data_IF_825597168709
#
_entry.id   IF_825597168709
#
_cell.length_a   1.000
_cell.length_b   1.000
_cell.length_c   1.000
_cell.angle_alpha   90.00
_cell.angle_beta   90.00
_cell.angle_gamma   90.00
#
_symmetry.space_group_name_H-M   'P 1'
#
loop_
_entity.id
_entity.type
_entity.pdbx_description
1 polymer ?
#
# COMPACT_ATOMS: atom_id res chain seq x y z
N UNK A 1 48.46 7.14 -8.43
CA UNK A 1 47.21 5.69 -8.35
C UNK A 1 45.92 6.94 -8.68
N UNK A 2 45.41 6.69 -9.96
CA UNK A 2 44.36 7.71 -10.25
C UNK A 2 43.38 6.57 -10.02
N UNK A 3 42.27 7.39 -8.90
CA UNK A 3 41.23 7.21 -8.80
C UNK A 3 40.23 7.71 -10.09
N UNK A 4 39.93 6.47 -10.79
CA UNK A 4 38.42 6.26 -11.97
C UNK A 4 37.30 6.67 -11.13
N UNK A 5 36.72 7.69 -10.93
CA UNK A 5 35.62 8.23 -10.60
C UNK A 5 34.28 7.84 -12.03
N UNK A 6 33.68 6.64 -11.34
CA UNK A 6 32.85 6.72 -11.97
C UNK A 6 31.88 7.22 -12.63
N UNK A 7 31.50 7.91 -13.57
CA UNK A 7 30.12 9.06 -13.65
C UNK A 7 28.75 8.27 -12.99
N UNK A 8 28.11 8.86 -11.96
CA UNK A 8 26.87 8.26 -11.89
C UNK A 8 25.54 9.02 -12.10
N UNK A 9 25.32 8.48 -13.25
CA UNK A 9 23.92 8.55 -13.75
C UNK A 9 23.41 9.62 -13.02
N UNK A 10 23.01 10.92 -13.11
CA UNK A 10 21.84 11.71 -12.45
C UNK A 10 20.69 11.23 -13.06
N UNK A 11 20.09 10.55 -13.75
CA UNK A 11 18.64 9.82 -13.79
C UNK A 11 18.55 8.88 -12.79
N UNK A 12 20.10 8.09 -12.97
CA UNK A 12 20.27 6.33 -11.83
C UNK A 12 19.66 6.68 -10.05
N UNK A 13 20.95 8.46 -9.85
CA UNK A 13 20.13 8.84 -8.66
C UNK A 13 19.00 9.38 -8.32
N UNK A 14 18.31 10.15 -9.37
CA UNK A 14 17.14 10.76 -9.17
C UNK A 14 16.10 9.59 -9.19
N UNK A 15 15.95 8.12 -9.67
CA UNK A 15 14.77 7.06 -9.42
C UNK A 15 15.68 6.21 -7.97
N UNK A 16 17.12 6.13 -7.58
CA UNK A 16 16.96 5.93 -6.57
C UNK A 16 16.47 6.87 -5.34
N UNK A 17 16.33 7.97 -5.19
CA UNK A 17 15.97 8.67 -4.55
C UNK A 17 14.21 8.50 -3.95
N UNK A 18 13.98 8.60 -5.35
CA UNK A 18 12.55 8.38 -5.24
C UNK A 18 11.82 6.90 -5.12
N UNK A 19 12.44 5.47 -5.55
CA UNK A 19 12.69 4.18 -4.65
C UNK A 19 12.69 4.70 -3.05
N UNK A 20 14.09 5.09 -2.59
CA UNK A 20 13.91 5.36 -1.32
C UNK A 20 12.65 6.54 -0.49
N UNK A 21 12.29 7.01 -1.29
CA UNK A 21 11.31 7.96 -0.94
C UNK A 21 10.03 7.75 -0.60
N UNK A 22 9.47 6.18 -1.52
CA UNK A 22 8.41 5.62 -2.04
C UNK A 22 8.23 4.58 -0.78
N UNK A 23 9.30 3.87 -0.53
CA UNK A 23 9.73 2.81 0.61
C UNK A 23 9.49 3.31 2.20
N UNK A 24 9.98 4.95 2.29
CA UNK A 24 9.69 5.14 3.50
C UNK A 24 8.16 6.22 3.91
N UNK A 25 7.25 5.85 2.64
CA UNK A 25 5.61 6.57 2.69
C UNK A 25 4.86 5.05 3.45
N UNK A 26 5.74 3.72 3.04
CA UNK A 26 4.84 2.39 3.19
C UNK A 26 4.43 2.63 4.75
N UNK A 27 5.96 3.05 6.02
CA UNK A 27 5.65 2.89 7.51
C UNK A 27 4.94 4.16 7.83
N UNK A 28 4.47 5.34 7.24
CA UNK A 28 3.50 5.71 7.46
C UNK A 28 1.99 5.86 7.13
N UNK A 29 1.89 4.88 5.64
CA UNK A 29 0.86 4.28 6.34
C UNK A 29 0.31 3.35 6.84
N UNK A 30 1.82 2.41 7.44
CA UNK A 30 1.15 1.32 7.89
C UNK A 30 0.92 1.47 9.74
N UNK A 31 1.67 2.88 10.07
CA UNK A 31 1.63 3.44 11.77
C UNK A 31 0.17 4.18 11.43
N UNK A 32 -0.06 5.09 10.26
CA UNK A 32 -1.94 5.58 10.57
C UNK A 32 -2.95 4.69 10.59
N UNK A 33 -2.76 3.31 9.62
CA UNK A 33 -4.06 2.58 9.81
C UNK A 33 -3.87 1.85 11.05
N UNK A 34 -3.07 1.79 11.25
CA UNK A 34 -2.92 1.03 12.91
C UNK A 34 -3.21 1.82 14.30
N UNK A 35 -3.21 3.40 13.81
CA UNK A 35 -3.73 4.09 14.53
C UNK A 35 -5.45 4.06 14.74
N UNK A 36 -5.51 4.07 13.26
CA UNK A 36 -7.04 3.87 13.26
C UNK A 36 -8.09 2.05 13.73
N UNK A 37 -6.93 1.22 13.32
CA UNK A 37 -7.53 -0.10 13.40
C UNK A 37 -6.44 -0.82 14.71
N UNK A 38 -6.57 -0.46 15.69
CA UNK A 38 -5.21 -1.59 16.70
C UNK A 38 -5.53 -3.11 16.31
N UNK A 39 -6.25 -3.26 16.57
CA UNK A 39 -6.18 -4.95 16.04
C UNK A 39 -5.77 -5.59 14.52
N UNK A 40 -5.15 -4.22 13.61
CA UNK A 40 -5.54 -4.21 12.43
C UNK A 40 -4.27 -5.04 12.14
N UNK A 41 -3.58 -6.32 11.72
CA UNK A 41 -2.11 -6.80 11.18
C UNK A 41 -1.57 -6.71 10.03
N UNK A 42 -2.54 -6.08 8.84
CA UNK A 42 -2.83 -5.69 7.15
C UNK A 42 -3.14 -5.37 6.74
N UNK A 43 -3.35 -4.16 5.78
CA UNK A 43 -3.73 -3.43 4.71
C UNK A 43 -4.11 -4.31 3.77
N UNK A 44 -4.76 -5.26 3.23
CA UNK A 44 -4.66 -5.74 1.83
C UNK A 44 -5.40 -4.44 1.26
N UNK A 45 -4.50 -5.22 -0.36
CA UNK A 45 -5.05 -4.73 -1.44
C UNK A 45 -5.46 -5.76 -2.22
N UNK A 46 -5.41 -5.13 -3.75
CA UNK A 46 -6.08 -5.89 -4.52
C UNK A 46 -5.30 -5.02 -6.18
N UNK A 47 -4.79 -6.05 -6.69
CA UNK A 47 -4.36 -5.66 -8.19
C UNK A 47 -4.85 -6.66 -8.83
N UNK A 48 -5.95 -5.77 -10.07
CA UNK A 48 -6.46 -6.90 -11.53
C UNK A 48 -5.36 -7.02 -12.25
N UNK A 49 -5.51 -8.24 -12.85
CA UNK A 49 -4.81 -8.98 -13.91
C UNK A 49 -4.37 -8.27 -15.14
N UNK A 50 -6.08 -7.64 -15.02
CA UNK A 50 -6.39 -7.41 -16.80
C UNK A 50 -5.45 -6.69 -17.60
N UNK A 51 -4.51 -7.22 -18.58
CA UNK A 51 -3.39 -6.10 -18.82
C UNK A 51 -3.76 -5.26 -19.86
N UNK A 52 -4.91 -5.15 -20.40
CA UNK A 52 -6.06 -4.49 -21.52
C UNK A 52 -6.42 -3.26 -21.12
N UNK A 53 -6.57 -2.35 -19.92
CA UNK A 53 -7.21 -1.77 -19.47
C UNK A 53 -5.61 -0.90 -18.66
N UNK A 54 -5.97 0.78 -18.75
CA UNK A 54 -5.03 1.43 -18.15
C UNK A 54 -5.36 1.53 -16.60
N UNK A 55 -5.34 0.42 -16.21
CA UNK A 55 -5.98 0.18 -15.09
C UNK A 55 -5.04 -1.16 -13.90
N UNK A 56 -3.59 -1.41 -14.06
CA UNK A 56 -2.72 -1.62 -13.14
C UNK A 56 -2.14 -0.74 -11.97
N UNK A 57 -3.52 -0.49 -11.62
CA UNK A 57 -2.99 0.33 -10.40
C UNK A 57 -3.81 -0.63 -9.36
N UNK A 58 -2.89 -0.52 -7.97
CA UNK A 58 -3.75 -1.22 -7.02
C UNK A 58 -4.94 -0.67 -6.34
N UNK A 59 -5.59 -1.13 -5.70
CA UNK A 59 -6.94 -0.94 -4.95
C UNK A 59 -7.14 -1.19 -3.55
N UNK A 60 -7.65 -0.53 -2.49
CA UNK A 60 -8.03 -0.63 -1.11
C UNK A 60 -8.84 -1.70 -1.19
N UNK A 61 -8.61 -2.98 -0.76
CA UNK A 61 -9.55 -4.01 -0.45
C UNK A 61 -10.70 -3.93 1.12
N UNK A 62 -9.36 -4.29 1.96
CA UNK A 62 -9.38 -4.42 3.65
C UNK A 62 -8.65 -4.18 4.73
N UNK A 63 -8.65 -3.75 5.86
CA UNK A 63 -8.17 -3.83 6.99
C UNK A 63 -8.56 -5.37 7.63
N UNK A 64 -7.49 -6.32 8.02
CA UNK A 64 -7.44 -7.62 8.34
C UNK A 64 -6.50 -7.50 9.89
N UNK A 65 -7.22 -8.83 10.65
CA UNK A 65 -6.00 -8.84 11.71
C UNK A 65 -5.13 -10.04 11.64
N UNK A 66 -4.64 -9.94 12.47
CA UNK A 66 -3.14 -11.47 12.55
C UNK A 66 -3.95 -12.83 12.15
N UNK A 67 -5.33 -13.03 12.72
CA UNK A 67 -6.19 -14.39 11.84
C UNK A 67 -6.25 -14.10 11.02
N UNK A 68 -6.76 -12.59 10.17
CA UNK A 68 -7.46 -13.19 8.74
C UNK A 68 -8.91 -12.64 8.19
N UNK A 69 -9.28 -12.12 9.55
CA UNK A 69 -10.39 -11.56 9.95
C UNK A 69 -10.48 -10.05 9.48
N UNK A 70 -11.81 -9.57 8.67
CA UNK A 70 -12.05 -8.22 7.85
C UNK A 70 -12.39 -7.82 9.28
N UNK A 71 -11.55 -6.54 9.66
CA UNK A 71 -12.10 -5.50 10.76
C UNK A 71 -12.53 -4.48 9.77
N UNK A 72 -12.08 -4.26 8.75
CA UNK A 72 -12.63 -2.97 7.37
C UNK A 72 -12.80 -3.04 6.35
N UNK A 73 -13.87 -3.17 5.34
CA UNK A 73 -13.72 -2.99 4.08
C UNK A 73 -13.99 -2.15 3.51
N UNK A 74 -13.24 -1.92 2.25
CA UNK A 74 -13.62 -0.49 1.59
C UNK A 74 -14.08 -1.05 0.40
N UNK A 75 -15.20 -0.48 0.09
CA UNK A 75 -16.25 -0.70 -0.94
C UNK A 75 -15.10 0.44 -2.14
N UNK A 76 -15.03 -0.36 -3.17
CA UNK A 76 -14.24 0.09 -4.10
C UNK A 76 -15.13 1.26 -5.52
N UNK A 77 -16.54 0.59 -5.16
CA UNK A 77 -17.42 1.28 -6.09
C UNK A 77 -18.34 2.39 -5.44
N UNK A 78 -18.29 2.56 -4.21
CA UNK A 78 -18.92 3.95 -3.14
C UNK A 78 -18.48 5.00 -4.19
N UNK A 79 -19.45 6.15 -4.24
CA UNK A 79 -19.36 7.50 -4.55
C UNK A 79 -19.03 7.71 -3.10
N UNK A 80 -18.82 8.04 -2.28
CA UNK A 80 -19.05 8.57 -0.80
C UNK A 80 -18.45 7.79 0.08
N UNK A 81 -17.06 7.39 0.33
CA UNK A 81 -16.67 6.48 1.61
C UNK A 81 -16.76 7.69 2.42
N UNK A 82 -17.20 6.74 3.67
CA UNK A 82 -16.98 7.00 4.84
C UNK A 82 -15.48 7.15 5.55
N UNK A 83 -15.59 8.93 5.79
CA UNK A 83 -14.35 8.98 6.85
C UNK A 83 -13.89 8.05 7.57
N UNK A 84 -12.39 7.40 7.59
CA UNK A 84 -11.67 6.41 8.32
C UNK A 84 -11.83 7.17 9.90
N UNK A 85 -11.72 6.56 11.12
CA UNK A 85 -11.16 6.81 12.29
C UNK A 85 -10.26 7.93 12.30
N UNK A 86 -10.22 9.11 13.12
CA UNK A 86 -9.47 9.89 13.61
C UNK A 86 -8.32 9.42 14.15
N UNK A 87 -7.09 9.84 13.64
CA UNK A 87 -5.47 9.74 14.09
C UNK A 87 -5.22 11.13 15.03
N UNK A 88 -4.16 10.58 15.63
CA UNK A 88 -3.57 11.70 16.68
C UNK A 88 -2.79 12.88 16.14
N UNK A 89 -2.99 13.80 16.68
CA UNK A 89 -2.70 15.30 15.83
C UNK A 89 -1.01 14.98 14.94
N UNK A 90 -0.56 14.20 16.03
CA UNK A 90 1.25 14.53 15.24
C UNK A 90 1.44 13.49 14.31
N UNK A 91 0.42 12.21 14.02
CA UNK A 91 0.40 11.53 12.64
C UNK A 91 -0.18 12.21 11.68
N UNK A 92 -1.31 12.89 11.55
CA UNK A 92 -2.39 13.81 10.53
C UNK A 92 -1.46 15.11 10.38
N UNK A 93 -0.45 15.13 11.08
CA UNK A 93 0.63 15.99 10.80
C UNK A 93 1.69 15.85 9.81
N UNK A 94 2.12 14.76 9.54
CA UNK A 94 2.79 13.80 8.43
C UNK A 94 2.27 13.62 6.99
N UNK A 95 0.83 13.78 6.72
CA UNK A 95 0.43 13.67 6.08
C UNK A 95 0.52 14.80 5.16
N UNK A 96 0.79 16.14 5.81
CA UNK A 96 0.51 17.17 5.14
C UNK A 96 -0.04 18.10 4.59
N UNK A 97 -0.82 18.22 3.53
CA UNK A 97 -1.68 18.94 3.08
C UNK A 97 -2.91 17.72 2.75
N UNK A 98 -2.87 16.66 2.73
CA UNK A 98 -3.32 15.25 2.59
C UNK A 98 -4.24 14.68 3.82
N UNK A 99 -5.70 14.57 3.72
CA UNK A 99 -6.11 13.78 5.25
C UNK A 99 -6.52 12.61 5.16
N UNK A 100 -5.36 12.01 6.09
CA UNK A 100 -5.29 10.26 6.65
C UNK A 100 -6.61 10.09 6.71
N UNK A 101 -7.73 10.87 7.24
CA UNK A 101 -9.40 9.56 7.59
C UNK A 101 -9.51 9.71 5.67
N UNK A 102 -9.46 10.24 4.78
CA UNK A 102 -9.85 10.14 3.37
C UNK A 102 -9.51 8.63 2.73
N UNK A 103 -9.96 7.49 2.69
CA UNK A 103 -9.60 6.29 2.30
C UNK A 103 -8.56 6.58 0.72
N UNK A 104 -9.40 8.04 -0.31
CA UNK A 104 -8.74 7.97 -1.79
C UNK A 104 -7.43 9.07 -1.10
N UNK A 105 -7.44 9.68 -0.13
CA UNK A 105 -5.92 10.24 -0.32
C UNK A 105 -4.66 9.14 0.17
N UNK A 106 -5.48 8.00 1.04
CA UNK A 106 -4.56 6.70 1.21
C UNK A 106 -4.52 6.18 0.11
N UNK A 107 -4.90 5.60 -0.57
CA UNK A 107 -5.38 5.04 -2.13
C UNK A 107 -4.24 5.88 -3.07
N UNK A 108 -4.52 7.02 -3.22
CA UNK A 108 -3.29 7.80 -3.67
C UNK A 108 -1.76 7.79 -3.44
N UNK A 109 -1.46 7.44 -2.18
CA UNK A 109 -0.38 7.71 -1.55
C UNK A 109 0.04 6.48 -2.07
N UNK A 110 -0.16 5.34 -1.84
CA UNK A 110 -0.13 3.94 -2.19
C UNK A 110 0.30 3.72 -3.70
N UNK A 111 -0.68 4.56 -4.07
CA UNK A 111 -0.53 3.89 -6.04
C UNK A 111 0.63 4.52 -6.51
N UNK A 112 1.04 6.23 -5.94
CA UNK A 112 2.11 6.54 -6.00
C UNK A 112 3.60 6.22 -5.42
N UNK A 113 3.04 5.35 -4.45
CA UNK A 113 4.50 4.29 -3.91
C UNK A 113 4.79 3.13 -5.27
N UNK A 114 3.72 2.88 -5.56
CA UNK A 114 3.86 1.67 -6.25
C UNK A 114 4.41 2.23 -7.84
N UNK A 115 3.70 3.26 -8.52
CA UNK A 115 4.04 3.70 -9.80
C UNK A 115 5.68 4.27 -9.76
N UNK A 116 6.83 4.73 -8.50
CA UNK A 116 7.81 4.43 -8.48
C UNK A 116 8.35 3.16 -9.21
N UNK A 117 8.38 2.03 -9.10
CA UNK A 117 8.59 0.54 -9.43
C UNK A 117 8.25 0.07 -9.00
N UNK A 118 7.06 -0.40 -9.98
CA UNK A 118 5.56 -1.56 -9.78
C UNK A 118 6.76 -3.02 -9.65
N UNK A 119 5.60 -3.36 -8.67
CA UNK A 119 6.11 -5.03 -8.03
C UNK A 119 6.79 -4.83 -7.15
N UNK A 120 7.57 -3.85 -6.55
CA UNK A 120 8.67 -4.21 -6.10
C UNK A 120 8.52 -3.82 -4.57
N UNK A 121 7.93 -2.79 -4.03
CA UNK A 121 6.88 -2.90 -3.01
C UNK A 121 6.29 -3.26 -1.78
N UNK A 122 5.50 -3.60 -2.91
CA UNK A 122 3.93 -4.16 -2.73
C UNK A 122 3.97 -5.77 -2.47
N UNK A 123 4.40 -6.13 -1.01
CA UNK A 123 4.39 -7.93 -0.85
C UNK A 123 3.01 -8.52 -1.46
N UNK A 124 3.14 -9.50 -1.50
CA UNK A 124 2.15 -10.93 -1.14
C UNK A 124 1.36 -10.71 -0.37
N UNK A 125 0.56 -10.99 0.06
CA UNK A 125 -0.56 -11.36 1.43
C UNK A 125 0.16 -12.78 1.76
N UNK A 126 0.66 -13.06 2.50
CA UNK A 126 0.96 -14.28 3.39
C UNK A 126 -0.54 -14.97 2.92
N UNK A 127 -0.07 -16.19 2.40
CA UNK A 127 -1.06 -16.95 2.31
C UNK A 127 -2.08 -17.84 2.79
N UNK A 128 -1.44 -18.22 4.19
CA UNK A 128 -2.46 -18.02 5.30
C UNK A 128 -3.60 -17.03 5.75
N UNK A 129 -3.39 -15.86 5.16
CA UNK A 129 -4.57 -14.66 5.18
C UNK A 129 -5.06 -14.39 4.29
N UNK A 130 -4.97 -15.40 3.16
CA UNK A 130 -6.14 -15.19 2.08
C UNK A 130 -7.11 -16.33 2.20
N UNK A 131 -8.09 -15.52 1.51
CA UNK A 131 -9.44 -16.31 1.80
C UNK A 131 -9.65 -17.45 0.23
N UNK A 132 -10.23 -18.65 0.17
CA UNK A 132 -10.26 -19.70 -0.93
C UNK A 132 -10.22 -18.44 -1.79
N UNK A 133 -11.33 -17.91 -1.62
CA UNK A 133 -12.03 -16.91 -3.18
C UNK A 133 -10.71 -16.63 -3.50
N UNK A 134 -9.79 -15.72 -3.27
CA UNK A 134 -8.67 -15.08 -3.41
C UNK A 134 -7.52 -15.77 -4.24
N UNK A 135 -7.32 -16.79 -3.78
CA UNK A 135 -6.48 -18.00 -4.29
C UNK A 135 -7.04 -18.29 -5.42
N UNK A 136 -8.37 -18.53 -5.61
CA UNK A 136 -9.10 -19.09 -6.67
C UNK A 136 -8.88 -18.06 -7.78
N UNK A 137 -9.08 -16.65 -7.49
CA UNK A 137 -9.17 -15.91 -8.39
C UNK A 137 -7.76 -15.35 -8.99
N UNK A 138 -6.37 -15.64 -7.93
CA UNK A 138 -5.33 -15.19 -8.24
C UNK A 138 -4.71 -16.47 -9.68
N UNK A 139 -5.20 -17.88 -9.33
CA UNK A 139 -4.58 -19.00 -9.99
C UNK A 139 -6.07 -19.30 -11.40
N UNK A 140 -6.82 -18.75 -11.31
CA UNK A 140 -7.70 -18.37 -12.57
C UNK A 140 -6.83 -17.29 -13.41
N UNK A 141 -6.18 -16.25 -13.08
CA UNK A 141 -5.35 -15.15 -13.44
C UNK A 141 -6.02 -14.02 -13.19
N UNK A 142 -6.97 -13.67 -11.99
CA UNK A 142 -7.80 -12.34 -11.57
C UNK A 142 -7.21 -11.40 -11.00
N UNK A 143 -7.60 -11.50 -9.63
CA UNK A 143 -6.91 -10.54 -8.90
C UNK A 143 -5.87 -10.73 -7.60
N UNK A 144 -4.68 -10.70 -7.78
CA UNK A 144 -3.87 -10.54 -6.73
C UNK A 144 -3.62 -10.04 -5.26
N UNK A 145 -3.62 -10.48 -4.51
CA UNK A 145 -4.19 -10.01 -2.71
C UNK A 145 -2.62 -9.35 -2.34
N UNK A 146 -2.28 -8.43 -2.36
CA UNK A 146 -0.99 -7.96 -1.61
C UNK A 146 -1.43 -7.17 -0.37
N UNK A 147 -0.48 -7.36 0.60
CA UNK A 147 -0.33 -6.42 2.18
C UNK A 147 0.66 -5.64 2.15
N UNK A 148 0.20 -4.49 3.43
CA UNK A 148 1.03 -3.80 3.82
C UNK A 148 0.76 -4.32 5.37
N UNK A 149 1.97 -4.23 6.15
CA UNK A 149 1.71 -4.67 7.51
C UNK A 149 1.56 -3.67 8.33
N UNK A 150 0.57 -3.54 8.73
CA UNK A 150 0.42 -2.15 9.79
C UNK A 150 1.12 -2.16 11.27
N UNK A 151 1.44 -2.97 12.13
CA UNK A 151 2.20 -3.23 12.82
C UNK A 151 4.11 -2.70 12.24
N UNK A 152 4.60 -1.96 13.21
CA UNK A 152 6.04 -1.48 12.92
C UNK A 152 6.45 -3.33 13.03
N UNK A 153 7.32 -3.67 12.15
CA UNK A 153 8.09 -4.66 12.51
C UNK A 153 9.32 -4.59 13.17
N UNK A 154 8.72 -5.48 14.46
CA UNK A 154 9.65 -5.80 15.40
C UNK A 154 11.41 -5.94 14.93
#
# INVERSE_FOLDING_TARGET
MSTTLTPVSVLDDAIAKACAAAKAMLPLIGTTLHSQFPNGAYLVLTRPVDYDTDYDSVRLNSVRDAGGNVLHEFDEWAADRPLLPAVPEEIAALWGGADPRNPSEVLNLIQRVDEVEPYQFLAFLPTELRTAEEIAAEDEGGRTPLGIPLAPAD
#
